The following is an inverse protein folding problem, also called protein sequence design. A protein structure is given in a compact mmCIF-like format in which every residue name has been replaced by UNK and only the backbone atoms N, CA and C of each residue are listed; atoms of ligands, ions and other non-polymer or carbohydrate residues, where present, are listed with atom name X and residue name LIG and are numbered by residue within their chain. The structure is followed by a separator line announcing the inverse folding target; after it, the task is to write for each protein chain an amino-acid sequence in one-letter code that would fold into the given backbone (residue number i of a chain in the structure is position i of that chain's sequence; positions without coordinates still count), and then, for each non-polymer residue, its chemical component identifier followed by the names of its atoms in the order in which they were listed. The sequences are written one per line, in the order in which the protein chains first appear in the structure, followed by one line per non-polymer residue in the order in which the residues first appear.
data_IF_250931959066
#
_entry.id   IF_250931959066
#
_cell.length_a   1.000
_cell.length_b   1.000
_cell.length_c   1.000
_cell.angle_alpha   90.00
_cell.angle_beta   90.00
_cell.angle_gamma   90.00
#
_symmetry.space_group_name_H-M   'P 1'
#
loop_
_entity.id
_entity.type
_entity.pdbx_description
1 polymer ?
#
# COMPACT_ATOMS: atom_id res chain seq x y z
N UNK A 1 -32.34 -2.27 6.37
CA UNK A 1 -33.15 -2.34 5.50
C UNK A 1 -33.62 -0.74 4.91
N UNK A 2 -33.45 -0.24 5.39
CA UNK A 2 -33.83 1.33 4.94
C UNK A 2 -32.39 1.93 4.85
N UNK A 3 -31.45 1.91 5.58
CA UNK A 3 -30.33 2.35 5.12
C UNK A 3 -29.87 1.91 3.69
N UNK A 4 -29.67 0.43 3.59
CA UNK A 4 -29.75 0.03 2.15
C UNK A 4 -29.91 0.67 0.62
N UNK A 5 -31.47 0.55 1.29
CA UNK A 5 -32.31 1.56 -0.01
C UNK A 5 -31.93 3.10 -0.02
N UNK A 6 -31.55 3.79 0.79
CA UNK A 6 -31.08 4.91 0.82
C UNK A 6 -29.67 5.19 -0.29
N UNK A 7 -28.76 3.72 0.35
CA UNK A 7 -27.62 3.77 -0.69
C UNK A 7 -27.67 3.60 -1.70
N UNK A 8 -28.86 2.63 -2.30
CA UNK A 8 -28.70 2.45 -3.28
C UNK A 8 -29.48 3.55 -4.55
N UNK A 9 -30.81 4.77 -3.68
CA UNK A 9 -31.35 5.19 -3.76
C UNK A 9 -30.01 6.64 -4.32
N UNK A 10 -29.19 6.75 -3.58
CA UNK A 10 -27.91 7.74 -3.50
C UNK A 10 -27.36 7.26 -4.87
N UNK A 11 -26.70 6.04 -5.13
CA UNK A 11 -26.34 5.50 -6.60
C UNK A 11 -26.86 5.71 -7.72
N UNK A 12 -28.07 5.39 -7.61
CA UNK A 12 -29.27 5.60 -9.09
C UNK A 12 -29.22 7.06 -9.48
N UNK A 13 -29.13 8.14 -8.03
CA UNK A 13 -29.11 9.65 -8.17
C UNK A 13 -27.57 9.87 -9.00
N UNK A 14 -26.72 9.54 -8.46
CA UNK A 14 -25.42 9.82 -8.67
C UNK A 14 -25.03 9.73 -9.54
N UNK A 15 -25.37 8.51 -10.37
CA UNK A 15 -25.34 8.08 -11.47
C UNK A 15 -25.73 8.48 -12.99
N UNK A 16 -27.05 9.14 -12.43
CA UNK A 16 -27.97 10.09 -13.21
C UNK A 16 -27.58 11.41 -13.68
N UNK A 17 -26.84 11.88 -12.38
CA UNK A 17 -26.23 13.02 -12.52
C UNK A 17 -24.97 13.20 -13.08
N UNK A 18 -24.00 12.43 -13.27
CA UNK A 18 -22.84 12.20 -14.24
C UNK A 18 -23.24 11.76 -15.19
N UNK A 19 -24.46 11.07 -15.97
CA UNK A 19 -24.41 10.71 -17.04
C UNK A 19 -24.85 11.88 -17.72
N UNK A 20 -25.80 12.42 -17.00
CA UNK A 20 -25.76 13.85 -17.73
C UNK A 20 -24.95 15.30 -17.63
N UNK A 21 -24.12 15.49 -16.67
CA UNK A 21 -23.14 16.32 -17.16
C UNK A 21 -21.81 15.82 -17.82
N UNK A 22 -21.54 14.16 -18.39
CA UNK A 22 -20.62 13.96 -18.75
C UNK A 22 -20.57 13.28 -20.00
N UNK A 23 -20.03 12.91 -21.19
CA UNK A 23 -19.68 11.40 -21.95
C UNK A 23 -19.20 10.68 -21.09
N UNK A 24 -20.18 10.00 -20.56
CA UNK A 24 -19.10 8.89 -19.90
C UNK A 24 -18.67 8.03 -20.65
N UNK A 25 -19.36 7.41 -22.06
CA UNK A 25 -18.81 6.39 -23.02
C UNK A 25 -17.20 7.17 -23.86
N UNK A 26 -17.52 8.18 -23.89
CA UNK A 26 -16.59 8.81 -24.50
C UNK A 26 -15.06 8.79 -23.89
N UNK A 27 -15.55 9.21 -22.33
CA UNK A 27 -14.21 9.56 -21.14
C UNK A 27 -13.74 7.92 -20.51
N UNK A 28 -14.52 6.79 -21.12
CA UNK A 28 -14.27 5.60 -20.58
C UNK A 28 -13.44 4.94 -21.41
N UNK A 29 -13.53 5.26 -23.09
CA UNK A 29 -12.84 4.77 -24.41
C UNK A 29 -11.44 5.66 -23.91
N UNK A 30 -11.30 6.95 -23.67
CA UNK A 30 -10.19 7.84 -23.55
C UNK A 30 -9.31 7.25 -22.21
N UNK A 31 -9.64 6.55 -21.21
CA UNK A 31 -9.04 6.47 -20.23
C UNK A 31 -8.67 5.02 -20.43
N UNK A 32 -9.55 3.45 -21.11
CA UNK A 32 -9.04 2.54 -21.34
C UNK A 32 -7.49 2.39 -22.40
N UNK A 33 -8.35 3.21 -23.42
CA UNK A 33 -7.08 3.56 -24.31
C UNK A 33 -5.69 3.82 -23.84
N UNK A 34 -5.76 4.80 -22.47
CA UNK A 34 -4.43 5.24 -21.66
C UNK A 34 -3.86 3.89 -20.82
N UNK A 35 -4.72 3.40 -20.18
CA UNK A 35 -4.20 2.33 -19.84
C UNK A 35 -4.00 1.31 -20.19
N UNK A 36 -4.48 0.82 -21.47
CA UNK A 36 -3.94 -0.21 -22.31
C UNK A 36 -2.82 0.04 -22.63
N UNK A 37 -2.19 0.86 -23.23
CA UNK A 37 -0.93 1.32 -23.37
C UNK A 37 0.05 1.67 -22.47
N UNK A 38 -0.51 2.32 -20.94
CA UNK A 38 0.16 1.35 -20.28
C UNK A 38 0.41 0.14 -19.39
N UNK A 39 -0.40 -0.53 -19.73
CA UNK A 39 -0.20 -2.31 -19.67
C UNK A 39 0.73 -2.21 -20.60
N UNK A 40 0.62 -1.95 -21.85
CA UNK A 40 2.06 -2.81 -22.74
C UNK A 40 3.25 -2.20 -22.28
N UNK A 41 3.34 -0.74 -22.00
CA UNK A 41 4.29 -0.70 -21.79
C UNK A 41 5.04 -1.30 -20.32
N UNK A 42 4.35 -1.96 -19.70
CA UNK A 42 4.67 -3.17 -18.61
C UNK A 42 5.21 -3.72 -18.76
N UNK A 43 4.44 -4.77 -19.62
CA UNK A 43 4.62 -6.17 -20.42
C UNK A 43 6.12 -6.24 -20.87
N UNK A 44 6.34 -5.01 -21.88
CA UNK A 44 7.60 -4.79 -22.47
C UNK A 44 8.59 -4.15 -21.50
N UNK A 45 8.58 -3.94 -20.50
CA UNK A 45 9.38 -3.81 -19.25
C UNK A 45 10.02 -4.78 -18.51
N UNK A 46 8.97 -6.07 -18.60
CA UNK A 46 8.81 -7.13 -17.77
C UNK A 46 9.65 -8.31 -18.87
N UNK A 47 9.50 -8.19 -19.96
CA UNK A 47 10.40 -9.06 -21.01
C UNK A 47 11.79 -8.70 -21.01
N UNK A 48 11.81 -7.57 -20.99
CA UNK A 48 13.60 -6.61 -21.27
C UNK A 48 14.03 -7.34 -19.73
N UNK A 49 12.95 -7.55 -18.62
CA UNK A 49 13.49 -7.45 -17.44
C UNK A 49 14.25 -6.28 -16.72
N UNK A 50 13.42 -4.97 -17.52
CA UNK A 50 13.37 -3.95 -16.72
C UNK A 50 12.78 -3.29 -15.36
N UNK A 51 13.13 -3.47 -14.08
CA UNK A 51 12.11 -2.79 -13.01
C UNK A 51 11.26 -2.12 -13.32
N UNK A 52 9.27 -2.72 -12.97
CA UNK A 52 8.70 -1.19 -13.63
C UNK A 52 8.42 -0.43 -12.31
N UNK A 53 8.74 -0.91 -10.86
CA UNK A 53 8.87 -0.16 -10.10
C UNK A 53 10.26 0.66 -9.96
N UNK A 54 9.80 1.82 -10.18
CA UNK A 54 11.18 2.77 -9.85
C UNK A 54 11.75 2.56 -8.20
N UNK A 55 13.16 2.69 -8.51
CA UNK A 55 13.74 2.59 -6.95
C UNK A 55 14.89 3.00 -7.23
N UNK A 56 15.34 3.67 -5.87
CA UNK A 56 16.05 4.94 -6.11
C UNK A 56 17.01 4.40 -4.57
N UNK A 57 17.70 4.54 -4.10
CA UNK A 57 19.09 4.68 -2.57
C UNK A 57 18.40 5.72 -1.78
N UNK A 58 18.53 5.59 -0.40
CA UNK A 58 17.72 6.71 0.71
C UNK A 58 19.24 7.80 0.71
N UNK A 59 20.11 7.16 0.17
CA UNK A 59 21.59 8.29 0.14
C UNK A 59 21.33 9.28 -0.94
N UNK A 60 20.24 8.76 -2.01
CA UNK A 60 20.22 9.87 -2.72
C UNK A 60 19.09 11.00 -2.58
N UNK A 61 17.96 10.60 -1.83
CA UNK A 61 17.22 11.41 -1.29
C UNK A 61 17.93 12.80 -0.38
N UNK A 62 18.86 12.19 0.70
CA UNK A 62 19.48 12.49 1.37
C UNK A 62 20.75 13.81 0.61
N UNK A 63 20.94 13.39 -0.68
CA UNK A 63 22.22 14.35 -1.48
C UNK A 63 21.32 15.27 -1.97
N UNK A 64 19.87 14.78 -1.74
CA UNK A 64 19.22 16.14 -3.19
C UNK A 64 19.56 15.59 -4.69
N UNK A 65 19.63 14.54 -4.62
CA UNK A 65 19.98 13.67 -6.12
C UNK A 65 19.58 13.04 -6.88
N UNK A 66 17.98 13.05 -6.95
CA UNK A 66 17.18 12.38 -7.51
C UNK A 66 16.66 13.27 -8.41
N UNK A 67 17.04 12.81 -9.82
CA UNK A 67 16.84 13.70 -10.76
C UNK A 67 15.28 13.79 -11.22
N UNK A 68 14.95 14.87 -12.34
CA UNK A 68 14.20 15.37 -12.81
C UNK A 68 13.09 13.98 -13.14
N UNK A 69 13.62 13.59 -14.03
CA UNK A 69 12.85 11.99 -14.75
C UNK A 69 12.97 11.14 -13.77
N UNK A 70 13.61 10.88 -12.96
CA UNK A 70 13.49 9.79 -11.57
C UNK A 70 12.00 10.28 -11.02
N UNK A 71 11.70 12.03 -10.92
CA UNK A 71 10.50 11.91 -10.58
C UNK A 71 9.57 12.01 -10.64
N UNK A 72 9.51 12.19 -12.39
CA UNK A 72 8.16 11.86 -13.35
C UNK A 72 8.60 10.45 -13.25
N UNK A 73 9.18 9.70 -13.56
CA UNK A 73 8.85 8.67 -13.25
C UNK A 73 8.40 7.60 -12.41
N UNK A 74 8.42 8.03 -11.03
CA UNK A 74 7.94 8.35 -10.00
C UNK A 74 6.26 8.39 -10.00
N UNK A 75 5.73 9.65 -10.53
CA UNK A 75 4.69 10.06 -10.54
C UNK A 75 3.84 9.66 -11.76
N UNK A 76 4.67 8.76 -12.81
CA UNK A 76 3.87 8.18 -13.76
C UNK A 76 3.85 6.47 -13.22
N UNK A 77 4.17 5.85 -12.43
CA UNK A 77 4.40 4.52 -11.94
C UNK A 77 3.67 4.60 -10.95
N UNK A 78 3.13 5.47 -10.23
CA UNK A 78 2.45 5.78 -8.62
C UNK A 78 3.35 5.26 -7.55
N UNK A 79 3.81 4.33 -7.65
CA UNK A 79 5.07 3.74 -6.32
C UNK A 79 6.64 3.81 -7.20
N UNK A 80 7.18 3.54 -5.80
CA UNK A 80 9.05 3.67 -5.50
C UNK A 80 9.22 2.64 -4.37
N UNK A 81 10.30 1.88 -4.69
CA UNK A 81 11.11 1.66 -4.20
C UNK A 81 12.34 2.38 -3.35
N UNK A 82 12.19 2.59 -1.92
CA UNK A 82 13.44 3.29 -1.52
C UNK A 82 14.42 2.34 -0.57
N UNK A 83 15.63 2.06 -1.06
CA UNK A 83 16.62 0.85 -0.55
C UNK A 83 17.23 1.55 0.28
N UNK A 84 17.65 0.60 0.66
CA UNK A 84 19.00 1.29 2.40
C UNK A 84 17.92 2.17 3.28
N UNK A 85 16.88 2.74 3.16
CA UNK A 85 16.61 3.28 4.63
C UNK A 85 16.62 3.44 6.22
N UNK A 86 17.05 1.24 6.11
CA UNK A 86 17.81 1.39 7.66
C UNK A 86 18.49 0.47 6.77
N UNK A 87 19.89 -0.14 7.93
CA UNK A 87 20.56 -0.80 8.34
C UNK A 87 20.44 -2.30 8.45
N UNK A 88 20.29 -3.20 7.05
CA UNK A 88 19.68 -4.83 6.99
C UNK A 88 20.64 -5.49 8.07
N UNK A 89 21.25 -5.06 8.96
CA UNK A 89 21.78 -5.29 10.71
C UNK A 89 20.13 -5.21 11.73
N UNK A 90 20.15 -3.82 11.15
CA UNK A 90 18.62 -3.08 11.91
C UNK A 90 17.67 -3.75 12.05
N UNK A 91 17.18 -4.15 10.89
CA UNK A 91 16.00 -4.42 10.22
C UNK A 91 16.06 -5.84 10.78
N UNK A 92 16.48 -6.58 10.95
CA UNK A 92 17.11 -7.80 11.87
C UNK A 92 16.25 -7.85 13.10
N UNK A 93 17.55 -7.42 13.64
CA UNK A 93 17.24 -7.21 15.26
C UNK A 93 15.41 -6.60 15.80
N UNK A 94 15.05 -5.51 15.16
CA UNK A 94 13.52 -5.30 14.84
C UNK A 94 12.48 -6.35 14.77
N UNK A 95 13.19 -6.91 13.92
CA UNK A 95 12.08 -8.14 13.34
C UNK A 95 12.18 -9.16 14.77
N UNK A 96 13.54 -9.28 15.17
CA UNK A 96 13.76 -10.41 16.58
C UNK A 96 12.73 -9.83 17.67
N UNK A 97 13.15 -8.17 17.85
CA UNK A 97 12.03 -7.75 18.90
C UNK A 97 11.02 -7.45 18.37
N UNK A 98 10.52 -7.56 17.92
CA UNK A 98 8.64 -7.67 17.07
C UNK A 98 8.42 -9.21 17.64
N UNK A 99 9.31 -10.27 17.02
CA UNK A 99 8.71 -11.73 17.60
C UNK A 99 8.91 -11.77 18.79
N UNK A 100 10.54 -11.61 19.84
CA UNK A 100 10.24 -11.58 20.82
C UNK A 100 8.96 -11.13 21.91
N UNK A 101 8.58 -9.33 21.50
CA UNK A 101 7.72 -8.85 21.77
C UNK A 101 6.36 -9.40 21.60
N UNK A 102 6.05 -10.17 20.76
CA UNK A 102 4.72 -11.22 20.26
C UNK A 102 4.43 -12.11 21.42
N UNK A 103 5.34 -13.06 21.57
CA UNK A 103 6.30 -14.33 22.46
C UNK A 103 5.50 -13.93 24.15
N UNK A 104 6.22 -12.91 24.59
CA UNK A 104 6.45 -12.19 26.04
C UNK A 104 5.11 -11.64 26.23
N UNK A 105 4.25 -10.96 25.03
CA UNK A 105 3.17 -11.12 25.58
C UNK A 105 1.71 -12.27 25.76
N UNK A 106 2.10 -13.38 24.90
CA UNK A 106 1.38 -14.66 24.90
C UNK A 106 0.35 -14.27 24.07
N UNK A 107 0.41 -13.34 22.61
CA UNK A 107 -0.09 -12.35 21.98
C UNK A 107 -1.23 -13.68 21.16
N UNK A 108 -0.64 -14.74 20.98
CA UNK A 108 -1.46 -15.84 20.11
C UNK A 108 -2.36 -16.40 20.74
N UNK A 109 -2.55 -16.66 22.52
CA UNK A 109 -3.65 -17.11 23.09
C UNK A 109 -4.51 -16.08 22.83
N UNK A 110 -4.18 -14.73 23.15
CA UNK A 110 -4.80 -13.47 23.55
C UNK A 110 -5.83 -12.87 22.11
N UNK A 111 -4.81 -13.36 20.73
CA UNK A 111 -5.90 -12.55 20.05
C UNK A 111 -7.12 -13.75 19.57
N UNK A 112 -7.29 -14.98 20.26
CA UNK A 112 -8.04 -15.53 19.93
C UNK A 112 -9.44 -15.42 20.44
N UNK A 113 -9.07 -14.76 22.07
CA UNK A 113 -10.88 -14.34 22.63
C UNK A 113 -11.24 -12.57 21.52
N UNK A 114 -9.94 -12.46 20.61
CA UNK A 114 -10.64 -10.83 20.07
C UNK A 114 -11.19 -11.23 18.60
N UNK A 115 -10.60 -12.50 18.06
CA UNK A 115 -11.35 -12.96 16.84
C UNK A 115 -12.80 -12.50 16.65
N UNK A 116 -13.02 -11.96 15.39
CA UNK A 116 -14.64 -11.54 14.91
C UNK A 116 -14.48 -10.20 15.36
N UNK A 117 -14.05 -9.95 16.42
CA UNK A 117 -14.46 -7.94 16.87
C UNK A 117 -14.01 -7.29 15.36
N UNK A 118 -13.12 -8.06 14.29
CA UNK A 118 -12.88 -7.15 13.06
C UNK A 118 -12.89 -8.20 11.67
N UNK A 119 -14.33 -8.02 11.24
CA UNK A 119 -14.76 -8.35 10.27
C UNK A 119 -14.21 -7.80 9.08
N UNK A 120 -13.05 -7.12 8.99
CA UNK A 120 -12.75 -6.69 7.42
C UNK A 120 -11.84 -7.36 7.24
N UNK A 121 -11.37 -8.73 7.57
CA UNK A 121 -10.20 -9.31 7.36
C UNK A 121 -10.89 -10.59 7.22
N UNK A 122 -12.65 -10.97 7.73
CA UNK A 122 -13.41 -12.18 7.98
C UNK A 122 -13.01 -13.76 6.61
N UNK A 123 -12.40 -13.14 5.51
CA UNK A 123 -12.75 -13.76 4.47
C UNK A 123 -11.10 -14.88 4.40
N UNK A 124 -10.60 -14.55 5.00
CA UNK A 124 -9.06 -14.84 5.23
C UNK A 124 -9.08 -16.33 6.09
N UNK A 125 -9.32 -17.51 5.74
CA UNK A 125 -9.05 -18.77 6.39
C UNK A 125 -8.15 -18.39 7.53
N UNK A 126 -8.73 -19.58 8.53
CA UNK A 126 -8.62 -19.67 9.79
C UNK A 126 -7.07 -20.57 9.64
N UNK A 127 -5.66 -19.52 10.29
CA UNK A 127 -4.71 -19.94 10.19
C UNK A 127 -3.92 -19.16 11.28
N UNK A 128 -2.14 -19.42 11.34
CA UNK A 128 -1.75 -18.07 12.14
C UNK A 128 -1.83 -16.75 11.77
N UNK A 129 -2.04 -15.97 12.23
CA UNK A 129 -2.40 -14.42 12.10
C UNK A 129 -1.70 -14.14 11.26
N UNK A 130 -1.55 -13.49 9.94
CA UNK A 130 -0.70 -12.89 8.66
C UNK A 130 -0.62 -11.29 9.17
N UNK A 131 -1.53 -10.78 10.17
CA UNK A 131 -1.50 -9.29 9.86
C UNK A 131 -1.85 -9.47 11.80
N UNK A 132 -0.96 -9.11 12.28
CA UNK A 132 -0.85 -8.63 14.21
C UNK A 132 -1.65 -7.23 14.68
N UNK A 133 -2.39 -7.41 15.14
CA UNK A 133 -3.17 -5.79 15.64
C UNK A 133 -2.44 -5.54 16.80
N UNK A 134 -1.04 -5.33 16.25
CA UNK A 134 -0.29 -4.70 17.46
C UNK A 134 0.59 -3.13 16.82
N UNK A 135 0.33 -2.48 17.86
CA UNK A 135 0.82 -0.95 17.28
C UNK A 135 2.02 -0.27 17.80
N UNK A 136 2.06 -1.03 19.19
CA UNK A 136 2.97 0.03 20.31
C UNK A 136 4.69 -0.55 20.51
N UNK A 137 4.91 -1.56 20.29
CA UNK A 137 6.23 -2.46 19.90
C UNK A 137 7.48 -1.15 19.71
N UNK A 138 8.33 -1.11 20.36
CA UNK A 138 9.40 -0.58 21.03
C UNK A 138 10.13 -0.61 19.01
N UNK A 139 10.64 -1.30 18.42
CA UNK A 139 11.05 -1.38 16.83
C UNK A 139 9.67 -0.37 15.58
N UNK A 140 8.39 -0.52 16.01
CA UNK A 140 7.71 0.15 15.38
C UNK A 140 7.43 1.81 15.39
N UNK A 141 7.60 1.95 17.13
CA UNK A 141 8.06 3.68 17.35
C UNK A 141 9.01 4.08 17.14
N UNK A 142 10.50 3.21 17.08
CA UNK A 142 11.72 3.57 16.70
C UNK A 142 12.06 3.91 15.13
N UNK A 143 11.22 2.80 14.51
CA UNK A 143 11.24 2.94 12.53
C UNK A 143 9.99 4.04 12.53
N UNK A 144 9.19 4.80 13.48
CA UNK A 144 8.18 5.95 12.97
C UNK A 144 8.80 6.50 12.75
N UNK A 145 9.68 7.41 14.44
CA UNK A 145 10.34 8.49 14.33
C UNK A 145 11.72 8.75 14.16
N UNK A 146 12.28 7.70 13.23
CA UNK A 146 13.63 8.12 12.61
C UNK A 146 13.65 8.90 12.13
N UNK A 147 14.80 9.79 11.84
CA UNK A 147 14.84 10.20 11.09
C UNK A 147 15.19 10.24 9.37
N UNK A 148 15.50 8.84 8.79
CA UNK A 148 15.24 8.56 7.97
C UNK A 148 13.59 8.16 7.22
N UNK A 149 12.64 8.06 7.92
CA UNK A 149 11.59 7.93 7.49
C UNK A 149 10.88 9.40 7.36
N UNK A 150 11.67 10.70 7.96
CA UNK A 150 11.12 12.43 8.26
C UNK A 150 11.94 13.27 7.01
N UNK A 151 12.88 12.67 6.25
CA UNK A 151 13.95 13.54 5.48
C UNK A 151 12.70 13.05 4.00
#
# INVERSE_FOLDING_TARGET
MKKLQQIQQSIITSKELLRTHFNVKKSFEVAQANIKKEVDNILEMKHKVIPVIPEIDYKSIIKNDVSFDEIVNIKRRGALIIRNVFDDQQASEWNDEVGEYILSNDYFTKSVEREGMDQYFSQLKSGAPQIFGLYWSRPQMLARQSQSMAN
#
